data_IF_045938565574
#
_entry.id   IF_045938565574
#
_cell.length_a   1.000
_cell.length_b   1.000
_cell.length_c   1.000
_cell.angle_alpha   90.00
_cell.angle_beta   90.00
_cell.angle_gamma   90.00
#
_symmetry.space_group_name_H-M   'P 1'
#
loop_
_entity.id
_entity.type
_entity.pdbx_description
1 polymer ?
#
# COMPACT_ATOMS: atom_id res chain seq x y z
N UNK A 1 12.74 -18.29 -11.67
CA UNK A 1 13.83 -17.70 -10.67
C UNK A 1 13.53 -16.15 -11.09
N UNK A 2 12.38 -15.90 -10.62
CA UNK A 2 11.47 -14.78 -10.18
C UNK A 2 11.91 -13.51 -10.20
N UNK A 3 12.82 -12.72 -10.91
CA UNK A 3 13.16 -11.18 -10.58
C UNK A 3 12.40 -10.54 -11.24
N UNK A 4 11.48 -10.78 -10.68
CA UNK A 4 10.44 -9.74 -10.81
C UNK A 4 9.79 -8.85 -9.62
N UNK A 5 10.54 -7.98 -9.84
CA UNK A 5 10.14 -6.33 -9.00
C UNK A 5 8.71 -6.28 -8.51
N UNK A 6 8.24 -7.10 -7.53
CA UNK A 6 6.91 -6.38 -7.16
C UNK A 6 6.67 -5.21 -7.09
N UNK A 7 6.13 -4.56 -7.89
CA UNK A 7 5.39 -3.17 -8.08
C UNK A 7 4.30 -3.08 -8.26
N UNK A 8 3.39 -2.48 -7.41
CA UNK A 8 1.60 -2.19 -7.85
C UNK A 8 0.97 -0.81 -7.78
N UNK A 9 0.16 -1.27 -8.76
CA UNK A 9 -0.63 0.16 -8.49
C UNK A 9 -1.68 0.45 -7.98
N UNK A 10 -2.05 1.14 -6.91
CA UNK A 10 -3.33 0.93 -6.03
C UNK A 10 -4.54 2.39 -6.33
N UNK A 11 -5.08 2.18 -6.00
CA UNK A 11 -6.12 3.24 -6.62
C UNK A 11 -7.06 3.01 -5.51
N UNK A 12 -7.12 4.73 -4.38
CA UNK A 12 -8.13 4.47 -3.33
C UNK A 12 -9.15 5.73 -3.09
N UNK A 13 -9.86 5.75 -2.06
CA UNK A 13 -10.55 6.75 -2.05
C UNK A 13 -10.12 7.91 -1.34
N UNK A 14 -8.87 7.48 -0.41
CA UNK A 14 -7.79 8.35 -0.17
C UNK A 14 -6.13 8.05 -0.33
N UNK A 15 -5.75 8.97 0.03
CA UNK A 15 -4.08 8.25 -0.36
C UNK A 15 -4.12 7.05 0.82
N UNK A 16 -4.51 7.09 1.88
CA UNK A 16 -4.70 5.99 3.44
C UNK A 16 -5.36 4.89 3.00
N UNK A 17 -6.15 5.25 2.19
CA UNK A 17 -6.66 3.91 1.56
C UNK A 17 -6.25 2.72 0.88
N UNK A 18 -5.47 3.80 -0.17
CA UNK A 18 -4.87 2.88 -1.45
C UNK A 18 -3.36 2.51 -0.24
N UNK A 19 -2.75 3.05 0.05
CA UNK A 19 -1.73 2.37 1.30
C UNK A 19 -1.92 1.23 1.86
N UNK A 20 -3.26 1.07 2.30
CA UNK A 20 -3.62 -0.14 3.33
C UNK A 20 -3.78 -1.12 2.40
N UNK A 21 -4.35 -0.81 1.40
CA UNK A 21 -4.83 -2.39 0.14
C UNK A 21 -3.76 -2.49 -0.43
N UNK A 22 -2.74 -1.53 -0.74
CA UNK A 22 -1.24 -2.37 -1.20
C UNK A 22 -0.69 -3.20 -0.29
N UNK A 23 -0.90 -2.92 1.01
CA UNK A 23 0.47 -3.31 2.52
C UNK A 23 -0.62 -4.77 2.24
N UNK A 24 -1.71 -4.60 2.45
CA UNK A 24 -2.56 -6.38 2.16
C UNK A 24 -2.41 -7.26 1.27
N UNK A 25 -2.26 -6.68 0.23
CA UNK A 25 -1.93 -7.01 -1.31
C UNK A 25 -0.89 -7.83 -0.86
N UNK A 26 0.37 -6.98 -0.96
CA UNK A 26 1.59 -7.09 -0.65
C UNK A 26 1.98 -8.14 0.80
N UNK A 27 1.06 -8.03 1.70
CA UNK A 27 0.86 -8.92 2.84
C UNK A 27 2.71 -8.16 3.16
N UNK A 28 2.79 -7.13 3.63
CA UNK A 28 3.97 -6.37 4.25
C UNK A 28 3.75 -4.96 4.70
N UNK A 29 4.63 -4.93 5.54
CA UNK A 29 4.73 -3.10 6.04
C UNK A 29 5.49 -2.35 4.79
N UNK A 30 4.77 -1.34 5.79
CA UNK A 30 5.12 0.22 4.84
C UNK A 30 6.71 0.13 4.80
N UNK A 31 7.55 0.16 5.72
CA UNK A 31 8.91 -0.04 5.90
C UNK A 31 9.36 -0.85 4.76
N UNK A 32 9.25 -1.90 4.45
CA UNK A 32 9.52 -3.00 3.36
C UNK A 32 9.24 -2.42 1.92
N UNK A 33 8.26 -1.37 1.35
CA UNK A 33 8.34 -1.16 0.50
C UNK A 33 8.22 0.71 0.35
N UNK A 34 8.69 1.10 -0.91
CA UNK A 34 8.66 2.30 -1.41
C UNK A 34 6.70 3.16 -1.45
N UNK A 35 6.43 3.46 -0.95
CA UNK A 35 5.54 4.42 -1.41
C UNK A 35 5.39 5.77 -2.28
N UNK A 36 4.70 5.63 -3.12
CA UNK A 36 5.33 6.93 -4.14
C UNK A 36 3.57 7.45 -4.70
N UNK A 37 3.43 8.81 -3.97
CA UNK A 37 2.06 9.02 -4.55
C UNK A 37 2.02 9.65 -5.92
N UNK A 38 1.44 9.24 -6.61
CA UNK A 38 0.79 9.76 -8.55
C UNK A 38 0.08 10.55 -8.74
N UNK A 39 -1.04 10.13 -7.54
CA UNK A 39 -1.89 11.43 -7.82
C UNK A 39 -2.63 11.40 -6.10
N UNK A 40 -2.92 13.14 -5.44
CA UNK A 40 -3.82 13.25 -4.63
C UNK A 40 -5.21 12.58 -4.89
N UNK A 41 -5.68 12.40 -3.69
CA UNK A 41 -7.03 12.27 -3.88
C UNK A 41 -7.72 13.87 -3.84
N UNK A 42 -8.55 14.14 -4.49
CA UNK A 42 -9.39 15.64 -4.38
C UNK A 42 -10.55 15.35 -3.65
N UNK A 43 -10.65 15.52 -2.34
CA UNK A 43 -12.72 15.07 -1.51
C UNK A 43 -13.17 16.57 -2.25
N UNK A 44 -14.00 16.13 -2.84
CA UNK A 44 -14.97 17.12 -3.40
C UNK A 44 -15.31 17.40 -2.08
N UNK A 45 -15.58 18.79 -2.17
CA UNK A 45 -16.36 19.24 -0.53
C UNK A 45 -17.98 19.61 -0.64
N UNK A 46 -18.58 19.18 -0.32
CA UNK A 46 -20.20 19.39 -0.32
C UNK A 46 -21.12 19.26 -1.78
N UNK A 47 -21.01 17.68 -1.76
CA UNK A 47 -22.19 17.28 -2.54
C UNK A 47 -21.74 17.46 -3.99
N UNK A 48 -20.26 17.72 -4.34
CA UNK A 48 -19.99 17.72 -5.34
C UNK A 48 -19.78 16.28 -6.33
N UNK A 49 -20.42 16.18 -7.35
CA UNK A 49 -19.61 15.15 -8.41
C UNK A 49 -18.33 14.60 -8.91
N UNK A 50 -17.67 14.82 -8.05
CA UNK A 50 -15.87 15.27 -8.46
C UNK A 50 -15.06 14.69 -8.06
N UNK A 51 -15.52 13.98 -6.93
CA UNK A 51 -14.30 13.01 -6.34
C UNK A 51 -13.34 12.19 -6.93
N UNK A 52 -11.82 12.54 -6.99
CA UNK A 52 -11.09 12.17 -7.58
C UNK A 52 -10.42 11.15 -6.92
N UNK A 53 -10.66 9.56 -7.31
CA UNK A 53 -9.18 8.44 -6.65
C UNK A 53 -7.83 9.29 -6.25
N UNK A 54 -7.41 8.72 -5.50
CA UNK A 54 -5.47 8.65 -5.10
C UNK A 54 -5.31 7.73 -5.64
N UNK A 55 -3.87 7.54 -6.34
CA UNK A 55 -3.60 6.85 -6.80
C UNK A 55 -2.44 6.85 -6.36
N UNK A 56 -1.65 5.55 -6.17
CA UNK A 56 -0.28 5.40 -5.30
C UNK A 56 0.15 4.61 -6.25
N UNK A 57 1.67 4.18 -6.29
CA UNK A 57 2.77 3.40 -6.58
C UNK A 57 3.49 2.68 -5.93
N UNK A 58 3.35 1.30 -5.10
CA UNK A 58 4.15 0.64 -4.07
C UNK A 58 4.83 -0.20 -4.68
N UNK A 59 6.06 0.23 -4.53
CA UNK A 59 7.53 -0.66 -4.88
C UNK A 59 8.54 -1.68 -3.76
N UNK A 60 7.96 -3.10 -3.84
CA UNK A 60 8.79 -3.64 -2.78
C UNK A 60 10.47 -3.30 -2.66
N UNK A 61 11.10 -3.12 -1.58
CA UNK A 61 11.97 -2.77 -1.34
C UNK A 61 12.81 -4.17 -0.90
N UNK A 62 13.93 -4.21 -2.15
CA UNK A 62 14.67 -5.52 -1.98
C UNK A 62 15.81 -5.58 -0.59
N UNK A 63 15.24 -5.56 0.67
CA UNK A 63 16.08 -5.40 1.59
C UNK A 63 16.19 -6.60 2.06
N UNK A 64 17.86 -7.06 1.93
CA UNK A 64 18.29 -8.21 2.71
C UNK A 64 17.37 -8.40 4.28
N UNK A 65 16.04 -8.73 4.58
CA UNK A 65 16.12 -9.05 5.67
C UNK A 65 16.34 -10.22 5.90
N UNK A 66 17.51 -10.98 6.59
CA UNK A 66 17.94 -11.68 7.38
C UNK A 66 17.17 -11.69 8.66
N UNK A 67 16.26 -13.06 9.11
CA UNK A 67 16.11 -13.21 10.25
C UNK A 67 15.03 -11.89 11.23
N UNK A 68 13.36 -12.10 10.70
CA UNK A 68 12.78 -11.98 12.23
C UNK A 68 11.61 -13.30 12.58
N UNK A 69 12.36 -13.61 13.84
CA UNK A 69 11.81 -14.85 14.01
C UNK A 69 10.30 -14.92 14.36
N UNK A 70 10.25 -15.85 14.35
CA UNK A 70 9.06 -16.81 14.83
C UNK A 70 7.71 -16.16 16.16
N UNK A 71 7.19 -14.87 16.09
CA UNK A 71 6.50 -14.82 17.14
C UNK A 71 4.64 -14.87 16.89
N UNK A 72 4.00 -15.56 17.62
CA UNK A 72 2.61 -15.85 17.41
C UNK A 72 1.43 -14.84 17.50
N UNK A 73 0.82 -15.07 16.92
CA UNK A 73 -0.83 -14.14 17.42
C UNK A 73 -1.88 -15.28 16.55
N UNK A 74 -2.73 -15.40 17.39
CA UNK A 74 -2.74 -15.42 18.41
C UNK A 74 -3.81 -14.59 18.91
N UNK A 75 -5.22 -14.29 17.80
CA UNK A 75 -6.28 -13.24 18.10
C UNK A 75 -7.45 -13.81 17.23
N UNK A 76 -8.39 -13.92 18.11
CA UNK A 76 -10.07 -13.68 17.64
C UNK A 76 -10.48 -15.00 16.96
N UNK A 77 -11.71 -15.72 17.76
CA UNK A 77 -12.07 -15.29 18.83
C UNK A 77 -13.60 -16.31 18.94
#
# INVERSE_FOLDING_TARGET
MDEQKKTIEVEGSTVEDAIKKALAVLNVSRDRVVIKVVCEEKRGLFGMEGAKPAKIRVELKKGKDSQVSRETKGKHG
#
